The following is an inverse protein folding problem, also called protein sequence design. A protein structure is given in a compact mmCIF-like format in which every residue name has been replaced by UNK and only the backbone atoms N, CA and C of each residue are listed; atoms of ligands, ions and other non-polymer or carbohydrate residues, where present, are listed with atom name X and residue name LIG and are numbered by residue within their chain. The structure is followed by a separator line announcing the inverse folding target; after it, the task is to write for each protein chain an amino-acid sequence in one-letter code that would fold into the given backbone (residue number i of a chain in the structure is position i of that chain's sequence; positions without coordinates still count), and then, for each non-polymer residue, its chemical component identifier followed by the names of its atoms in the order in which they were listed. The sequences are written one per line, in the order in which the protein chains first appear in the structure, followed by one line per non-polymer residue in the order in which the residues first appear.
data_IF_348247936253
#
_entry.id   IF_348247936253
#
_cell.length_a   1.000
_cell.length_b   1.000
_cell.length_c   1.000
_cell.angle_alpha   90.00
_cell.angle_beta   90.00
_cell.angle_gamma   90.00
#
_symmetry.space_group_name_H-M   'P 1'
#
loop_
_entity.id
_entity.type
_entity.pdbx_description
1 polymer ?
#
# COMPACT_ATOMS: atom_id res chain seq x y z
N UNK A 1 54.98 -4.76 -51.25
CA UNK A 1 53.59 -5.31 -50.99
C UNK A 1 53.56 -4.56 -49.60
N UNK A 2 52.59 -3.98 -49.46
CA UNK A 2 52.02 -3.43 -48.23
C UNK A 2 50.65 -4.66 -47.77
N UNK A 3 50.64 -5.03 -46.90
CA UNK A 3 49.44 -5.55 -46.44
C UNK A 3 49.06 -4.52 -45.12
N UNK A 4 47.72 -4.46 -45.98
CA UNK A 4 47.06 -3.33 -45.17
C UNK A 4 45.92 -4.54 -43.78
N UNK A 5 46.72 -3.90 -42.36
CA UNK A 5 45.88 -4.53 -41.40
C UNK A 5 44.74 -3.81 -40.98
N UNK A 6 43.30 -4.54 -41.44
CA UNK A 6 42.03 -4.04 -41.35
C UNK A 6 42.57 -4.92 -39.54
N UNK A 7 41.90 -3.55 -39.14
CA UNK A 7 41.44 -3.78 -37.57
C UNK A 7 40.41 -3.70 -37.60
N UNK A 8 39.48 -4.99 -37.44
CA UNK A 8 38.05 -4.92 -37.45
C UNK A 8 37.73 -4.51 -35.77
N UNK A 9 37.56 -2.94 -36.22
CA UNK A 9 36.84 -2.58 -34.44
C UNK A 9 35.40 -2.95 -34.02
N UNK A 10 35.39 -4.10 -33.32
CA UNK A 10 34.15 -4.86 -32.58
C UNK A 10 33.79 -4.18 -31.52
N UNK A 11 32.82 -3.08 -32.22
CA UNK A 11 31.74 -2.65 -31.13
C UNK A 11 30.65 -2.99 -30.92
N UNK A 12 31.13 -3.45 -29.59
CA UNK A 12 30.46 -4.63 -28.23
C UNK A 12 29.44 -3.44 -27.92
N UNK A 13 28.07 -3.42 -28.13
CA UNK A 13 26.71 -3.07 -27.82
C UNK A 13 26.39 -3.27 -26.52
N UNK A 14 26.86 -2.81 -25.51
CA UNK A 14 26.58 -3.14 -23.86
C UNK A 14 25.05 -3.07 -24.01
N UNK A 15 24.21 -3.82 -23.91
CA UNK A 15 22.70 -3.36 -23.79
C UNK A 15 22.75 -3.29 -22.56
N UNK A 16 22.30 -2.06 -21.87
CA UNK A 16 21.71 -1.97 -20.56
C UNK A 16 20.46 -2.31 -20.58
N UNK A 17 20.51 -3.40 -20.37
CA UNK A 17 18.56 -4.39 -19.39
C UNK A 17 18.56 -3.08 -18.90
N UNK A 18 17.12 -2.27 -19.24
CA UNK A 18 16.37 -1.23 -18.30
C UNK A 18 15.78 -2.34 -17.69
N UNK A 19 16.24 -2.60 -16.25
CA UNK A 19 15.23 -3.19 -15.03
C UNK A 19 13.72 -2.72 -14.79
N UNK A 20 12.27 -2.83 -15.36
CA UNK A 20 11.91 -1.53 -15.06
C UNK A 20 11.72 -1.92 -13.70
N UNK A 21 11.78 -0.65 -12.86
CA UNK A 21 11.80 -0.24 -11.60
C UNK A 21 9.93 -0.74 -11.52
N UNK A 22 9.40 -1.79 -10.82
CA UNK A 22 7.84 -1.83 -10.45
C UNK A 22 8.01 0.14 -10.11
N UNK A 23 7.28 0.70 -10.26
CA UNK A 23 6.84 1.80 -9.63
C UNK A 23 6.09 1.24 -8.46
N UNK A 24 6.56 1.26 -7.26
CA UNK A 24 6.17 0.99 -6.01
C UNK A 24 4.67 0.60 -5.87
N UNK A 25 4.36 -1.16 -6.53
CA UNK A 25 3.79 -1.42 -6.38
C UNK A 25 3.06 -1.07 -5.15
N UNK A 26 1.43 -0.58 -5.05
CA UNK A 26 0.84 -0.64 -4.00
C UNK A 26 1.98 -1.16 -2.80
N UNK A 27 1.84 -0.14 -1.75
CA UNK A 27 2.50 -0.66 -0.30
C UNK A 27 1.54 -2.12 0.20
N UNK A 28 2.43 -2.65 0.41
CA UNK A 28 1.20 -3.91 1.54
C UNK A 28 0.61 -3.38 1.98
N UNK A 29 -0.54 -3.53 1.88
CA UNK A 29 -2.20 -3.89 2.62
C UNK A 29 -1.92 -3.82 4.02
N UNK A 30 -1.29 -5.06 4.44
CA UNK A 30 -0.97 -5.64 5.68
C UNK A 30 0.07 -5.24 6.34
N UNK A 31 1.01 -4.40 5.48
CA UNK A 31 1.61 -3.85 6.36
C UNK A 31 1.50 -2.34 6.70
N UNK A 32 1.11 -1.58 5.90
CA UNK A 32 0.01 -0.31 5.85
C UNK A 32 -0.79 -0.40 7.32
N UNK A 33 -1.80 -2.00 7.59
CA UNK A 33 -2.59 -2.08 8.21
C UNK A 33 -1.85 -2.22 9.72
N UNK A 34 -1.16 -2.92 9.67
CA UNK A 34 0.19 -3.26 11.10
C UNK A 34 0.72 -1.91 11.35
N UNK A 35 0.98 -0.82 10.57
CA UNK A 35 1.78 0.22 11.42
C UNK A 35 0.86 1.36 11.51
N UNK A 36 -0.19 1.67 11.20
CA UNK A 36 -1.30 2.63 11.19
C UNK A 36 -2.84 2.11 11.51
N UNK A 37 -3.09 0.95 11.57
CA UNK A 37 -4.28 0.77 12.41
C UNK A 37 -4.47 -0.46 13.33
N UNK A 38 -3.43 -1.30 13.45
CA UNK A 38 -3.52 -2.28 13.94
C UNK A 38 -3.47 -1.63 15.80
N UNK A 39 -2.54 -0.57 15.85
CA UNK A 39 -2.21 0.08 17.13
C UNK A 39 -3.72 0.20 18.05
N UNK A 40 -4.56 0.50 17.53
CA UNK A 40 -6.08 0.87 17.57
C UNK A 40 -6.85 -0.85 17.89
N UNK A 41 -6.85 -1.17 16.52
CA UNK A 41 -8.28 -2.19 15.96
C UNK A 41 -7.48 -3.78 15.97
N UNK A 42 -5.97 -3.77 16.67
CA UNK A 42 -5.36 -5.42 16.79
C UNK A 42 -5.03 -5.78 15.56
N UNK A 43 -3.78 -6.32 15.37
CA UNK A 43 -3.40 -7.15 14.84
C UNK A 43 -3.91 -7.93 13.23
N UNK A 44 -4.75 -8.73 13.85
CA UNK A 44 -5.51 -9.13 13.50
C UNK A 44 -7.01 -8.20 12.71
N UNK A 45 -7.39 -6.87 13.48
CA UNK A 45 -8.75 -6.49 12.94
C UNK A 45 -9.41 -6.41 14.14
N UNK A 46 -9.57 -7.43 15.23
CA UNK A 46 -9.96 -8.03 16.34
C UNK A 46 -10.58 -6.73 17.28
N UNK A 47 -10.41 -6.18 17.04
CA UNK A 47 -10.49 -4.37 17.97
C UNK A 47 -10.02 -4.56 18.80
N UNK A 48 -10.06 -3.54 19.76
CA UNK A 48 -9.80 -2.98 21.44
C UNK A 48 -11.05 -2.53 22.25
N UNK A 49 -11.94 -3.08 22.86
CA UNK A 49 -12.68 -2.37 23.79
C UNK A 49 -12.30 -1.57 24.46
N UNK A 50 -11.06 -1.95 25.28
CA UNK A 50 -10.29 -0.75 26.31
C UNK A 50 -10.16 0.72 25.61
N UNK A 51 -10.24 0.44 23.84
CA UNK A 51 -10.29 1.74 23.50
C UNK A 51 -11.01 2.40 22.55
N UNK A 52 -12.50 1.86 22.95
CA UNK A 52 -13.55 1.69 22.36
C UNK A 52 -12.75 1.70 20.31
N UNK A 53 -12.28 1.07 19.92
CA UNK A 53 -12.15 0.15 18.31
C UNK A 53 -12.64 -0.66 18.23
N UNK A 54 -13.66 -0.66 17.40
CA UNK A 54 -14.36 -1.89 17.06
C UNK A 54 -13.46 -3.18 16.00
N UNK A 55 -14.13 -3.90 16.11
CA UNK A 55 -13.69 -5.35 15.37
C UNK A 55 -13.68 -5.01 13.44
N UNK A 56 -12.60 -5.42 12.96
CA UNK A 56 -12.60 -4.62 11.57
C UNK A 56 -12.54 -6.15 10.84
N UNK A 57 -12.36 -7.20 11.49
CA UNK A 57 -12.68 -8.38 10.82
C UNK A 57 -14.00 -8.88 10.78
N UNK A 58 -13.98 -9.71 9.57
CA UNK A 58 -15.57 -9.78 9.04
C UNK A 58 -16.62 -8.61 8.84
N UNK A 59 -15.93 -7.53 8.89
CA UNK A 59 -16.96 -6.10 8.05
C UNK A 59 -17.76 -6.21 7.02
N UNK A 60 -18.93 -5.79 7.23
CA UNK A 60 -19.80 -5.75 5.95
C UNK A 60 -19.76 -4.52 5.48
N UNK A 61 -19.02 -3.58 5.52
CA UNK A 61 -18.26 -2.52 4.95
C UNK A 61 -17.65 -2.64 3.18
N UNK A 62 -17.99 -2.30 2.52
CA UNK A 62 -17.43 -2.46 0.98
C UNK A 62 -16.21 -1.44 1.37
N UNK A 63 -14.99 -2.30 0.40
CA UNK A 63 -13.84 -1.81 0.34
C UNK A 63 -14.03 0.17 0.13
N UNK A 64 -14.88 0.45 -0.83
CA UNK A 64 -15.12 1.93 -1.15
C UNK A 64 -15.32 2.57 -0.01
N UNK A 65 -16.29 1.94 0.44
CA UNK A 65 -16.98 2.96 2.26
C UNK A 65 -15.41 2.63 3.12
N UNK A 66 -14.80 1.87 3.47
CA UNK A 66 -13.54 1.15 3.77
C UNK A 66 -12.45 2.92 3.39
N UNK A 67 -12.58 3.00 2.34
CA UNK A 67 -11.37 4.11 1.62
C UNK A 67 -11.72 5.48 2.03
N UNK A 68 -13.05 5.10 1.76
CA UNK A 68 -13.73 6.57 2.34
C UNK A 68 -13.88 7.23 3.63
N UNK A 69 -13.66 6.39 4.81
CA UNK A 69 -13.89 6.54 6.41
C UNK A 69 -12.04 6.96 6.34
N UNK A 70 -11.04 6.41 5.59
CA UNK A 70 -9.55 6.13 5.90
C UNK A 70 -9.59 7.63 5.24
N UNK A 71 -9.91 8.18 3.99
CA UNK A 71 -9.47 9.09 3.49
C UNK A 71 -10.14 10.54 4.26
N UNK A 72 -11.85 10.76 3.77
CA UNK A 72 -12.31 11.58 4.27
C UNK A 72 -12.91 11.82 5.89
N UNK A 73 -13.09 10.38 6.48
CA UNK A 73 -13.53 10.30 7.65
C UNK A 73 -14.44 10.16 7.23
N UNK A 74 -15.53 9.91 8.94
CA UNK A 74 -17.13 10.17 9.09
C UNK A 74 -17.44 11.29 10.33
N UNK A 75 -17.54 12.52 9.79
CA UNK A 75 -17.93 13.65 10.61
C UNK A 75 -18.03 13.53 12.34
N UNK A 76 -19.14 12.26 12.58
CA UNK A 76 -20.00 12.05 12.99
C UNK A 76 -19.24 11.04 14.04
N UNK A 77 -17.94 10.37 13.88
CA UNK A 77 -17.30 9.37 14.44
C UNK A 77 -16.46 10.38 15.46
N UNK A 78 -15.65 9.45 16.35
CA UNK A 78 -14.64 10.14 17.52
C UNK A 78 -13.62 9.87 16.86
N UNK A 79 -12.61 10.43 17.28
CA UNK A 79 -10.91 10.24 16.46
C UNK A 79 -10.52 9.13 16.98
N UNK A 80 -10.01 8.70 15.27
CA UNK A 80 -9.11 9.72 14.35
C UNK A 80 -10.45 9.61 13.14
N UNK A 81 -11.20 9.16 13.29
CA UNK A 81 -12.32 9.10 12.51
C UNK A 81 -12.87 10.10 11.80
N UNK A 82 -13.05 10.85 12.95
CA UNK A 82 -14.10 12.44 12.78
C UNK A 82 -13.46 12.76 10.89
N UNK A 83 -11.90 12.82 10.95
CA UNK A 83 -11.50 13.23 9.57
C UNK A 83 -10.51 12.27 9.25
N UNK A 84 -10.15 12.82 8.00
CA UNK A 84 -9.28 11.74 7.05
C UNK A 84 -7.89 11.44 7.72
N UNK A 85 -7.13 10.09 7.46
CA UNK A 85 -5.79 10.10 8.25
C UNK A 85 -4.84 10.43 7.43
N UNK A 86 -4.18 11.34 8.70
CA UNK A 86 -3.01 11.77 7.77
C UNK A 86 -2.12 11.32 7.21
N UNK A 87 -1.17 11.36 6.17
CA UNK A 87 -0.25 10.88 6.07
C UNK A 87 -0.60 9.50 4.93
N UNK A 88 -1.74 9.03 4.88
CA UNK A 88 -2.25 7.81 4.21
C UNK A 88 -3.15 8.45 2.79
N UNK A 89 -2.41 7.97 1.30
CA UNK A 89 -2.92 8.06 0.08
C UNK A 89 -3.89 7.04 -0.05
N UNK A 90 -5.00 7.50 -1.05
CA UNK A 90 -6.29 6.95 -1.49
C UNK A 90 -5.80 5.61 -2.23
N UNK A 91 -4.36 5.91 -3.02
CA UNK A 91 -4.17 4.47 -3.22
C UNK A 91 -3.55 3.29 -1.98
N UNK A 92 -3.14 3.68 -1.20
CA UNK A 92 -2.36 3.40 0.36
C UNK A 92 -3.96 2.60 1.33
N UNK A 93 -5.15 3.48 1.33
CA UNK A 93 -6.31 3.61 1.99
C UNK A 93 -7.18 2.60 0.98
N UNK A 94 -6.98 2.19 -0.26
CA UNK A 94 -7.50 0.70 -1.31
C UNK A 94 -6.45 -0.23 -0.73
N UNK A 95 -5.05 0.13 -0.93
CA UNK A 95 -4.74 -1.67 0.00
C UNK A 95 -4.61 -1.92 1.11
N UNK A 96 -5.04 -0.91 1.94
CA UNK A 96 -5.54 -1.31 3.50
C UNK A 96 -6.61 -1.62 3.18
N UNK A 97 -7.80 -1.20 2.53
CA UNK A 97 -9.45 -1.47 2.61
C UNK A 97 -9.64 -2.99 1.90
N UNK A 98 -8.80 -3.46 1.10
CA UNK A 98 -8.56 -4.63 0.46
C UNK A 98 -8.02 -5.61 1.57
N UNK A 99 -6.87 -5.48 1.82
CA UNK A 99 -6.52 -6.37 3.17
C UNK A 99 -7.53 -6.11 4.24
N UNK A 100 -7.90 -5.34 4.99
CA UNK A 100 -9.39 -5.64 6.02
C UNK A 100 -10.01 -6.66 5.40
N UNK A 101 -10.88 -6.65 4.35
CA UNK A 101 -11.64 -7.30 3.76
C UNK A 101 -11.41 -8.32 3.35
N UNK A 102 -10.09 -8.94 3.78
CA UNK A 102 -9.32 -10.51 3.59
C UNK A 102 -9.86 -11.13 5.55
N UNK A 103 -9.74 -10.30 6.10
CA UNK A 103 -10.05 -10.51 7.45
C UNK A 103 -11.31 -11.81 8.26
N UNK A 104 -10.91 -12.54 8.43
CA UNK A 104 -12.45 -13.35 8.82
C UNK A 104 -12.08 -13.96 10.22
#
# INVERSE_FOLDING_TARGET
MKLGSLIAITLTAVSVAMVPVAASAAEDGAALFKSKCSVCHGPNGEGKPTLKAPALKGTTLTAAKIVDHITKGEPDSKPPHNKGISGVTDAQAKAIADFIKTLK
#
